data_IF_592711606054
#
_entry.id   IF_592711606054
#
_cell.length_a   1.000
_cell.length_b   1.000
_cell.length_c   1.000
_cell.angle_alpha   90.00
_cell.angle_beta   90.00
_cell.angle_gamma   90.00
#
_symmetry.space_group_name_H-M   'P 1'
#
loop_
_entity.id
_entity.type
_entity.pdbx_description
1 polymer ?
#
# COMPACT_ATOMS: atom_id res chain seq x y z
N UNK A 1 1.50 -4.04 15.00
CA UNK A 1 1.94 -4.03 13.50
C UNK A 1 1.05 -5.34 13.33
N UNK A 2 1.36 -6.45 14.06
CA UNK A 2 0.61 -7.96 14.21
C UNK A 2 -1.08 -8.36 13.34
N UNK A 3 -1.76 -6.94 14.34
CA UNK A 3 -3.04 -7.13 14.03
C UNK A 3 -3.24 -6.72 12.20
N UNK A 4 -2.33 -5.01 12.28
CA UNK A 4 -2.47 -5.22 10.42
C UNK A 4 -2.12 -6.29 9.37
N UNK A 5 -1.16 -7.14 9.78
CA UNK A 5 -0.57 -8.31 9.42
C UNK A 5 -1.49 -9.47 8.83
N UNK A 6 -2.85 -9.02 10.35
CA UNK A 6 -3.55 -10.78 9.75
C UNK A 6 -5.23 -10.23 9.65
N UNK A 7 -5.15 -8.75 9.31
CA UNK A 7 -6.79 -8.28 9.16
C UNK A 7 -7.12 -8.77 8.05
N UNK A 8 -7.05 -9.77 6.67
CA UNK A 8 -7.23 -10.02 5.83
C UNK A 8 -7.95 -11.64 6.37
N UNK A 9 -7.39 -12.31 7.34
CA UNK A 9 -7.67 -13.35 8.08
C UNK A 9 -9.22 -13.53 9.21
N UNK A 10 -9.41 -12.07 9.27
CA UNK A 10 -10.67 -11.39 10.47
C UNK A 10 -11.35 -11.00 9.47
N UNK A 11 -10.95 -11.03 7.70
CA UNK A 11 -12.10 -10.51 6.93
C UNK A 11 -12.61 -12.01 6.59
N UNK A 12 -11.93 -12.85 6.30
CA UNK A 12 -11.71 -14.62 5.90
C UNK A 12 -13.09 -14.87 7.00
N UNK A 13 -12.36 -14.62 8.74
CA UNK A 13 -13.47 -15.02 9.16
C UNK A 13 -14.85 -14.67 9.50
N UNK A 14 -14.77 -13.02 9.27
CA UNK A 14 -16.38 -12.54 9.67
C UNK A 14 -16.79 -13.26 8.31
N UNK A 15 -16.68 -13.04 6.77
CA UNK A 15 -17.65 -14.01 5.55
C UNK A 15 -17.66 -15.21 5.67
N UNK A 16 -16.85 -16.20 5.92
CA UNK A 16 -17.37 -17.46 7.28
C UNK A 16 -18.54 -17.03 7.58
N UNK A 17 -18.73 -16.51 8.49
CA UNK A 17 -19.55 -16.73 9.86
C UNK A 17 -20.97 -15.76 8.90
N UNK A 18 -20.86 -14.71 8.35
CA UNK A 18 -21.86 -14.18 7.59
C UNK A 18 -22.38 -15.22 6.62
N UNK A 19 -21.88 -15.99 5.82
CA UNK A 19 -22.20 -17.22 5.10
C UNK A 19 -23.02 -18.51 5.81
N UNK A 20 -22.49 -18.82 6.89
CA UNK A 20 -22.99 -19.00 8.32
C UNK A 20 -24.31 -19.56 9.02
N UNK A 21 -24.27 -17.75 9.42
CA UNK A 21 -25.42 -17.46 10.02
C UNK A 21 -27.06 -17.35 9.08
N UNK A 22 -26.57 -17.43 7.99
CA UNK A 22 -27.41 -16.91 6.85
C UNK A 22 -27.96 -18.80 6.56
N UNK A 23 -27.62 -19.61 7.31
CA UNK A 23 -28.37 -21.18 7.36
C UNK A 23 -28.94 -21.12 8.58
N UNK A 24 -29.90 -20.69 9.00
CA UNK A 24 -30.78 -21.35 10.36
C UNK A 24 -30.65 -21.81 11.25
N UNK A 25 -29.92 -22.99 11.14
CA UNK A 25 -29.62 -23.77 12.42
C UNK A 25 -28.39 -24.22 12.41
N UNK A 26 -27.18 -23.26 11.98
CA UNK A 26 -25.38 -23.95 11.97
C UNK A 26 -25.05 -23.79 13.64
N UNK A 27 -24.28 -24.71 13.85
CA UNK A 27 -24.17 -24.61 15.07
C UNK A 27 -22.87 -23.64 15.11
N UNK A 28 -22.16 -23.10 16.29
CA UNK A 28 -20.98 -22.11 15.70
C UNK A 28 -20.03 -22.82 15.53
N UNK A 29 -19.18 -23.00 14.93
CA UNK A 29 -18.01 -24.03 15.06
C UNK A 29 -17.06 -23.90 15.92
N UNK A 30 -16.96 -24.72 16.96
CA UNK A 30 -15.61 -24.68 17.73
C UNK A 30 -14.58 -24.27 17.15
N UNK A 31 -13.87 -23.21 17.40
CA UNK A 31 -12.14 -22.82 17.06
C UNK A 31 -12.32 -22.13 15.72
N UNK A 32 -11.26 -20.85 15.55
CA UNK A 32 -11.36 -20.36 14.21
C UNK A 32 -10.95 -22.12 13.13
N UNK A 33 -12.04 -21.81 12.27
CA UNK A 33 -11.96 -22.49 10.79
C UNK A 33 -10.64 -22.28 10.05
N UNK A 34 -10.85 -22.81 8.73
CA UNK A 34 -9.56 -22.48 7.72
C UNK A 34 -10.02 -20.84 7.28
N UNK A 35 -8.83 -20.06 7.52
CA UNK A 35 -9.24 -18.97 7.76
C UNK A 35 -8.06 -18.30 6.19
N UNK A 36 -8.20 -17.66 5.16
CA UNK A 36 -7.33 -16.99 4.24
C UNK A 36 -6.79 -15.59 4.52
N UNK A 37 -5.83 -14.96 3.83
CA UNK A 37 -4.80 -16.06 3.81
C UNK A 37 -3.90 -16.88 4.41
N UNK A 38 -3.47 -18.44 4.44
CA UNK A 38 -2.61 -18.95 5.11
C UNK A 38 -1.46 -18.59 4.65
N UNK A 39 -0.41 -19.25 6.13
CA UNK A 39 0.63 -18.81 6.01
C UNK A 39 1.54 -19.60 4.99
N UNK A 40 3.13 -19.33 4.22
CA UNK A 40 3.34 -17.99 4.54
C UNK A 40 2.93 -16.80 3.28
N UNK A 41 3.06 -15.59 4.11
CA UNK A 41 2.22 -14.23 3.08
C UNK A 41 3.13 -13.35 3.35
N UNK A 42 3.51 -12.54 2.14
CA UNK A 42 4.05 -11.55 2.26
C UNK A 42 2.80 -10.07 2.51
N UNK A 43 3.26 -9.71 3.46
CA UNK A 43 2.63 -7.91 3.76
C UNK A 43 2.84 -6.73 3.73
N UNK A 44 2.18 -5.98 2.77
CA UNK A 44 2.29 -4.60 3.16
C UNK A 44 1.62 -3.30 3.79
N UNK A 45 2.10 -2.96 4.64
CA UNK A 45 1.37 -2.07 5.59
C UNK A 45 1.49 -0.94 5.26
N UNK A 46 0.75 -0.39 4.41
CA UNK A 46 0.91 0.91 3.72
C UNK A 46 -0.71 2.29 4.38
N UNK A 47 0.23 2.89 5.39
CA UNK A 47 -0.65 3.69 5.86
C UNK A 47 -0.72 4.89 6.21
N UNK A 48 -1.38 6.24 6.94
CA UNK A 48 -0.79 7.56 7.19
C UNK A 48 0.78 7.48 7.96
N UNK A 49 0.74 6.27 8.44
CA UNK A 49 2.31 6.40 9.63
C UNK A 49 2.83 5.30 9.33
N UNK A 50 3.13 4.53 8.48
CA UNK A 50 3.88 3.06 8.31
C UNK A 50 4.00 2.99 6.69
N UNK A 51 4.92 2.83 6.38
CA UNK A 51 5.19 1.99 5.00
C UNK A 51 6.09 0.69 5.08
N UNK A 52 5.92 -0.43 5.55
CA UNK A 52 6.32 -1.57 5.67
C UNK A 52 5.97 -3.19 5.10
N UNK A 53 7.44 -3.61 4.59
CA UNK A 53 7.36 -4.49 4.03
C UNK A 53 8.05 -6.14 5.29
N UNK A 54 6.31 -7.01 5.15
CA UNK A 54 6.94 -8.31 6.36
C UNK A 54 6.46 -9.32 5.55
N UNK A 55 7.18 -10.24 6.02
CA UNK A 55 7.41 -11.13 5.51
C UNK A 55 6.66 -12.32 6.71
N UNK A 56 5.82 -13.12 6.76
CA UNK A 56 5.09 -13.86 7.89
C UNK A 56 5.24 -15.25 7.42
N UNK A 57 6.02 -15.84 7.97
CA UNK A 57 6.20 -17.14 7.81
C UNK A 57 4.95 -18.14 8.66
N UNK A 58 4.74 -17.48 9.49
CA UNK A 58 3.62 -18.07 10.93
C UNK A 58 2.86 -16.82 11.72
N UNK A 59 2.22 -17.17 12.67
CA UNK A 59 1.19 -16.38 13.19
C UNK A 59 2.69 -15.53 14.42
N UNK A 60 3.46 -16.19 14.60
CA UNK A 60 4.70 -15.74 15.29
C UNK A 60 6.10 -15.40 14.58
N UNK A 61 6.17 -15.31 13.76
CA UNK A 61 7.09 -15.31 12.99
C UNK A 61 7.45 -14.45 12.08
N UNK A 62 7.46 -13.33 11.85
CA UNK A 62 7.63 -12.13 11.25
C UNK A 62 8.71 -11.23 11.09
N UNK A 63 9.32 -11.09 9.59
CA UNK A 63 10.69 -10.64 9.36
C UNK A 63 9.90 -9.06 8.87
N UNK A 64 10.39 -8.13 9.13
CA UNK A 64 10.60 -6.65 8.58
C UNK A 64 11.38 -6.74 7.42
N UNK A 65 11.07 -6.86 6.62
CA UNK A 65 12.31 -6.79 4.86
C UNK A 65 12.55 -5.45 4.68
N UNK A 66 11.69 -4.34 5.09
CA UNK A 66 11.96 -3.39 4.69
C UNK A 66 11.42 -2.10 4.84
N UNK A 67 11.50 -0.97 5.53
CA UNK A 67 10.99 0.05 6.10
C UNK A 67 10.59 1.43 4.99
N UNK A 68 9.90 2.23 5.35
CA UNK A 68 10.65 4.09 4.98
C UNK A 68 11.71 4.21 5.88
N UNK A 69 12.71 4.53 5.42
CA UNK A 69 13.51 5.43 6.08
C UNK A 69 13.28 7.08 6.40
N UNK A 70 12.20 7.41 5.60
CA UNK A 70 11.90 9.24 6.00
C UNK A 70 10.55 8.80 6.80
N UNK A 71 9.48 9.06 5.40
CA UNK A 71 7.70 9.43 5.68
C UNK A 71 7.15 8.49 5.22
N UNK A 72 6.52 7.68 5.89
CA UNK A 72 5.50 7.11 5.28
C UNK A 72 4.63 7.53 3.84
N UNK A 73 4.05 6.53 3.02
CA UNK A 73 3.93 6.85 1.82
C UNK A 73 2.06 7.76 2.06
N UNK A 74 1.42 7.33 2.95
CA UNK A 74 0.23 8.11 3.49
C UNK A 74 0.52 9.59 3.66
N UNK A 75 1.57 9.97 4.55
CA UNK A 75 1.96 11.10 4.99
C UNK A 75 2.44 12.13 3.51
N UNK A 76 3.08 11.02 2.95
CA UNK A 76 3.69 11.67 1.57
C UNK A 76 2.68 12.34 0.40
N UNK A 77 1.59 11.71 0.70
CA UNK A 77 0.17 11.67 -0.32
C UNK A 77 -0.71 12.69 0.10
N UNK A 78 -1.13 12.65 1.65
CA UNK A 78 -1.33 14.23 1.97
C UNK A 78 -0.87 15.18 2.28
N UNK A 79 0.76 15.47 2.10
CA UNK A 79 1.65 16.75 2.28
C UNK A 79 1.46 16.93 0.89
N UNK A 80 1.41 16.13 -0.76
CA UNK A 80 1.20 16.64 -1.77
C UNK A 80 0.36 16.63 -2.05
N UNK A 81 -0.94 16.62 -1.28
CA UNK A 81 -2.28 16.74 -1.64
C UNK A 81 -2.82 18.54 -1.22
N UNK A 82 -2.07 18.72 0.02
CA UNK A 82 -2.41 20.00 0.33
C UNK A 82 -1.27 20.89 -0.59
N UNK A 83 -0.40 20.58 -1.56
CA UNK A 83 0.25 20.96 -2.52
C UNK A 83 -0.37 21.59 -3.93
N UNK A 84 -0.83 20.47 -3.96
CA UNK A 84 -1.65 19.83 -5.25
C UNK A 84 -2.92 20.58 -5.53
N UNK A 85 -3.87 20.17 -4.21
CA UNK A 85 -5.42 20.57 -4.50
C UNK A 85 -5.64 22.06 -4.60
N UNK A 86 -6.83 22.47 -5.02
CA UNK A 86 -7.45 23.61 -5.23
C UNK A 86 -7.85 24.38 -3.65
N UNK A 87 -7.64 25.15 -3.52
CA UNK A 87 -7.97 25.66 -1.81
C UNK A 87 -9.36 25.51 -1.36
N UNK A 88 -10.42 25.46 -2.28
CA UNK A 88 -11.66 25.70 -2.58
C UNK A 88 -11.54 23.62 -2.32
N UNK A 89 -10.99 22.96 -2.74
CA UNK A 89 -11.42 21.45 -2.34
C UNK A 89 -11.34 20.86 -1.20
N UNK A 90 -9.77 21.94 -0.74
CA UNK A 90 -9.38 21.98 0.81
C UNK A 90 -10.41 22.32 1.80
N UNK A 91 -11.18 23.37 1.74
CA UNK A 91 -12.25 23.83 2.47
C UNK A 91 -12.92 23.21 2.74
N UNK A 92 -13.98 22.02 1.39
CA UNK A 92 -14.84 21.44 1.31
C UNK A 92 -14.93 20.22 1.58
N UNK A 93 -13.90 19.57 2.24
CA UNK A 93 -13.07 18.35 2.49
C UNK A 93 -14.10 17.87 4.14
N UNK A 94 -14.33 16.94 4.12
CA UNK A 94 -15.14 16.26 5.22
C UNK A 94 -14.19 15.62 6.14
N UNK A 95 -13.21 14.94 5.60
CA UNK A 95 -12.33 14.31 6.15
C UNK A 95 -10.50 14.89 6.26
N UNK A 96 -9.65 14.92 7.07
CA UNK A 96 -8.69 15.30 7.03
C UNK A 96 -7.27 14.21 6.44
N UNK A 97 -8.25 12.85 5.52
CA UNK A 97 -7.02 12.41 4.41
C UNK A 97 -7.43 12.52 3.02
N UNK A 98 -6.30 13.84 3.35
CA UNK A 98 -6.17 14.17 2.09
C UNK A 98 -5.42 13.36 0.86
N UNK A 99 -4.87 11.89 1.39
CA UNK A 99 -4.27 11.02 0.07
C UNK A 99 -5.75 10.36 -0.74
N UNK A 100 -7.12 10.31 0.00
CA UNK A 100 -8.05 9.72 -0.65
C UNK A 100 -8.64 11.24 -1.67
N UNK A 101 -8.82 11.98 -1.35
CA UNK A 101 -9.01 13.32 -2.09
C UNK A 101 -7.83 13.58 -3.05
N UNK A 102 -6.49 13.18 -2.91
CA UNK A 102 -6.00 13.15 -4.03
C UNK A 102 -6.14 12.40 -5.25
N UNK A 103 -6.17 10.94 -4.90
CA UNK A 103 -7.11 9.81 -5.79
C UNK A 103 -8.09 10.31 -6.39
N UNK A 104 -9.14 11.10 -5.94
CA UNK A 104 -10.58 11.20 -6.41
C UNK A 104 -10.39 12.44 -7.19
N UNK A 105 -9.27 13.58 -6.91
CA UNK A 105 -8.91 14.31 -7.69
C UNK A 105 -8.55 14.17 -8.60
N UNK A 106 -7.09 13.19 -8.99
CA UNK A 106 -6.28 12.68 -10.13
C UNK A 106 -7.22 11.91 -11.37
N UNK A 107 -8.59 11.34 -10.89
CA UNK A 107 -9.35 10.55 -11.56
C UNK A 107 -10.60 10.96 -12.08
N UNK A 108 -11.28 11.22 -13.06
CA UNK A 108 -12.27 12.02 -13.07
C UNK A 108 -13.60 11.01 -12.79
N UNK A 109 -15.01 11.64 -13.22
CA UNK A 109 -15.82 10.96 -12.77
C UNK A 109 -16.75 9.47 -13.00
N UNK A 110 -15.86 9.23 -14.46
CA UNK A 110 -15.98 7.64 -15.03
C UNK A 110 -15.17 6.79 -14.05
N UNK A 111 -14.04 7.00 -13.42
CA UNK A 111 -13.46 6.10 -12.69
C UNK A 111 -14.09 6.44 -10.74
N UNK A 112 -15.05 7.38 -10.61
CA UNK A 112 -15.55 7.70 -9.15
C UNK A 112 -16.74 6.68 -9.09
N UNK A 113 -17.37 6.32 -10.59
CA UNK A 113 -18.48 4.96 -10.47
C UNK A 113 -18.00 3.78 -10.01
N UNK A 114 -16.89 3.80 -11.08
CA UNK A 114 -16.29 1.84 -10.62
C UNK A 114 -15.31 1.60 -9.16
N UNK A 115 -15.20 2.73 -8.93
CA UNK A 115 -14.18 2.92 -8.05
C UNK A 115 -15.12 2.46 -6.13
N UNK A 116 -16.21 3.08 -6.54
CA UNK A 116 -17.54 3.57 -5.59
C UNK A 116 -18.24 1.83 -5.18
N UNK A 117 -18.09 0.84 -6.46
CA UNK A 117 -18.75 -0.44 -6.60
C UNK A 117 -17.62 -1.36 -6.10
N UNK A 118 -16.76 -1.08 -6.28
CA UNK A 118 -15.44 -1.86 -6.10
C UNK A 118 -15.22 -1.99 -4.03
N UNK A 119 -15.32 -0.95 -3.77
CA UNK A 119 -14.78 -0.31 -1.96
C UNK A 119 -15.67 -1.02 -1.47
N UNK A 120 -16.55 -1.65 -1.95
CA UNK A 120 -17.48 -2.31 -1.20
C UNK A 120 -17.62 -4.05 -1.25
N UNK A 121 -16.64 -4.20 -1.90
CA UNK A 121 -16.62 -5.70 -2.44
C UNK A 121 -15.21 -6.56 -1.97
N UNK A 122 -15.05 -7.46 -1.29
CA UNK A 122 -13.66 -7.99 -0.49
C UNK A 122 -12.97 -8.51 -1.74
N UNK A 123 -12.03 -7.83 -2.45
CA UNK A 123 -11.31 -8.20 -3.03
C UNK A 123 -10.29 -9.14 -3.20
N UNK A 124 -10.20 -9.35 -1.76
CA UNK A 124 -9.03 -10.63 -1.74
C UNK A 124 -9.09 -11.81 -2.04
N UNK A 125 -8.14 -12.62 -2.28
CA UNK A 125 -8.05 -14.15 -2.78
C UNK A 125 -8.45 -14.12 -4.16
N UNK A 126 -8.31 -13.18 -5.26
CA UNK A 126 -7.99 -12.82 -6.29
C UNK A 126 -6.54 -13.24 -7.01
N UNK A 127 -6.02 -13.99 -8.04
CA UNK A 127 -4.92 -13.96 -8.37
C UNK A 127 -4.47 -12.45 -9.12
N UNK A 128 -3.42 -12.31 -9.17
CA UNK A 128 -3.08 -10.78 -9.65
C UNK A 128 -3.50 -10.81 -11.61
N UNK A 129 -3.37 -12.13 -11.94
CA UNK A 129 -4.04 -12.28 -13.23
C UNK A 129 -5.86 -11.90 -13.45
N UNK A 130 -6.14 -12.28 -12.74
CA UNK A 130 -7.48 -12.40 -12.06
C UNK A 130 -7.71 -10.85 -11.90
N UNK A 131 -7.31 -10.46 -11.04
CA UNK A 131 -7.62 -8.85 -10.31
C UNK A 131 -7.83 -8.07 -11.87
N UNK A 132 -6.48 -8.15 -12.80
CA UNK A 132 -6.25 -7.65 -13.86
C UNK A 132 -7.50 -8.05 -14.84
N UNK A 133 -8.17 -8.98 -15.48
CA UNK A 133 -9.20 -9.38 -15.57
C UNK A 133 -10.42 -8.40 -15.79
N UNK A 134 -10.60 -8.25 -14.19
CA UNK A 134 -11.63 -7.98 -13.71
C UNK A 134 -11.75 -6.05 -13.78
N UNK A 135 -10.76 -5.86 -13.04
CA UNK A 135 -10.29 -4.42 -13.27
C UNK A 135 -9.91 -3.67 -13.81
N UNK A 136 -9.00 -4.01 -14.45
CA UNK A 136 -7.83 -3.90 -15.53
C UNK A 136 -8.36 -2.58 -15.96
N UNK A 137 -9.54 -2.68 -16.45
CA UNK A 137 -10.22 -1.46 -17.50
C UNK A 137 -10.48 -0.22 -17.20
N UNK A 138 -10.28 -0.08 -15.63
CA UNK A 138 -10.25 1.28 -14.84
C UNK A 138 -9.55 2.39 -15.08
N UNK A 139 -8.09 1.63 -15.30
CA UNK A 139 -6.16 2.09 -15.41
C UNK A 139 -5.69 1.78 -16.63
N UNK A 140 -6.45 1.08 -17.35
CA UNK A 140 -6.10 1.00 -18.61
C UNK A 140 -4.96 1.99 -19.16
N UNK A 141 -4.72 2.85 -18.69
CA UNK A 141 -4.08 3.91 -19.15
C UNK A 141 -2.32 3.28 -18.50
N UNK A 142 -2.07 2.75 -17.62
CA UNK A 142 -1.43 2.90 -17.37
C UNK A 142 -0.45 1.20 -17.09
N UNK A 143 0.55 0.85 -17.77
CA UNK A 143 1.57 -0.23 -17.38
C UNK A 143 2.45 -0.05 -17.19
N UNK A 144 2.89 -1.11 -16.50
CA UNK A 144 4.46 -0.76 -15.73
C UNK A 144 5.48 -0.99 -17.13
N UNK A 145 6.42 -0.25 -16.83
CA UNK A 145 7.77 -0.14 -18.01
C UNK A 145 8.43 -1.30 -17.66
N UNK A 146 8.85 -1.96 -19.07
CA UNK A 146 9.84 -3.18 -19.28
C UNK A 146 11.08 -3.11 -18.62
N UNK A 147 11.10 -1.70 -18.65
CA UNK A 147 12.71 -1.32 -18.05
C UNK A 147 12.93 0.03 -17.91
N UNK A 148 14.01 0.59 -17.54
CA UNK A 148 13.81 1.82 -16.84
C UNK A 148 14.03 3.04 -17.73
N UNK A 149 14.30 2.86 -18.61
CA UNK A 149 14.78 3.66 -19.63
C UNK A 149 13.04 3.70 -20.70
N UNK A 150 12.22 2.97 -20.89
CA UNK A 150 10.78 2.94 -21.46
C UNK A 150 9.94 3.76 -19.70
N UNK A 151 10.71 3.81 -18.76
CA UNK A 151 9.93 4.44 -17.75
C UNK A 151 10.06 5.51 -17.37
N UNK A 152 11.26 6.15 -18.00
CA UNK A 152 11.83 7.69 -17.87
C UNK A 152 11.01 7.82 -19.32
N UNK A 153 10.84 7.20 -20.14
CA UNK A 153 9.80 7.95 -21.53
C UNK A 153 8.49 8.14 -20.76
N UNK A 154 8.15 7.40 -20.41
CA UNK A 154 6.77 6.96 -20.19
C UNK A 154 6.74 8.20 -19.11
N UNK A 155 7.65 8.58 -18.41
CA UNK A 155 7.40 9.47 -16.85
C UNK A 155 6.98 10.85 -17.20
N UNK A 156 7.62 11.15 -19.15
CA UNK A 156 7.70 12.48 -19.12
C UNK A 156 6.41 13.08 -19.65
N UNK A 157 5.53 13.96 -18.67
CA UNK A 157 4.37 15.05 -19.25
C UNK A 157 4.10 15.81 -20.42
N UNK A 158 3.33 16.22 -20.77
CA UNK A 158 2.73 17.26 -22.02
C UNK A 158 3.65 18.62 -21.62
N UNK A 159 3.66 18.65 -20.17
CA UNK A 159 4.16 19.65 -19.28
C UNK A 159 5.77 20.10 -19.31
N UNK A 160 6.20 18.98 -19.80
CA UNK A 160 8.08 18.60 -20.39
C UNK A 160 8.62 18.34 -18.97
N UNK A 161 7.92 17.97 -17.81
CA UNK A 161 8.27 17.46 -16.27
C UNK A 161 7.91 16.22 -16.61
N UNK A 162 8.73 15.55 -15.29
CA UNK A 162 8.18 14.23 -14.91
C UNK A 162 8.86 13.84 -13.62
N UNK A 163 8.10 12.75 -12.67
CA UNK A 163 8.17 12.83 -11.47
C UNK A 163 8.55 11.09 -11.64
N UNK A 164 10.20 10.93 -11.37
CA UNK A 164 10.71 9.32 -11.27
C UNK A 164 10.54 8.89 -9.62
N UNK A 165 10.16 8.08 -9.41
CA UNK A 165 10.78 6.90 -8.56
C UNK A 165 11.54 7.21 -7.79
N UNK A 166 11.45 7.24 -6.02
CA UNK A 166 12.15 7.76 -5.17
C UNK A 166 13.76 6.52 -5.72
N UNK A 167 14.86 7.62 -5.81
CA UNK A 167 15.88 6.41 -6.05
C UNK A 167 16.36 6.44 -3.91
N UNK A 168 16.77 4.80 -3.86
CA UNK A 168 17.65 4.54 -2.94
C UNK A 168 18.66 4.28 -3.37
N UNK A 169 19.65 5.39 -3.69
CA UNK A 169 20.76 5.68 -4.06
C UNK A 169 22.03 6.45 -2.44
N UNK A 170 22.94 5.30 -2.00
CA UNK A 170 24.03 6.17 -1.71
C UNK A 170 24.97 6.51 -2.21
N UNK A 171 25.82 7.34 -1.35
CA UNK A 171 26.89 7.91 -2.92
C UNK A 171 27.62 7.36 -3.08
N UNK A 172 27.83 7.31 -4.62
CA UNK A 172 28.79 6.45 -5.14
C UNK A 172 28.24 5.14 -6.49
N UNK A 173 26.88 5.25 -6.54
CA UNK A 173 26.54 5.05 -7.55
C UNK A 173 26.04 3.50 -7.64
N UNK A 174 26.04 2.89 -6.81
CA UNK A 174 25.70 1.49 -6.67
C UNK A 174 24.32 1.50 -6.38
N UNK A 175 23.72 0.71 -7.05
CA UNK A 175 21.64 0.16 -6.61
C UNK A 175 22.09 -0.66 -5.36
N UNK A 176 21.00 -0.17 -4.80
CA UNK A 176 20.58 -0.56 -3.26
C UNK A 176 20.37 -1.68 -3.61
N UNK A 177 20.71 -2.66 -3.25
CA UNK A 177 19.61 -4.17 -3.29
C UNK A 177 18.75 -4.22 -1.98
N UNK A 178 18.31 -3.79 -1.16
CA UNK A 178 17.64 -3.01 -0.29
C UNK A 178 15.99 -2.67 -0.51
N UNK A 179 15.20 -3.11 0.47
CA UNK A 179 13.94 -3.20 0.20
C UNK A 179 13.37 -2.07 0.73
N UNK A 180 14.03 -1.39 1.39
CA UNK A 180 13.90 -0.01 2.02
C UNK A 180 13.55 1.03 1.82
N UNK A 181 12.42 1.79 1.63
CA UNK A 181 11.59 2.97 1.08
C UNK A 181 12.24 4.28 0.97
N UNK A 182 11.76 5.57 0.20
CA UNK A 182 11.78 6.74 0.81
C UNK A 182 10.55 7.13 0.05
N UNK A 183 10.16 8.23 0.50
CA UNK A 183 8.98 9.19 -0.08
C UNK A 183 9.52 10.14 0.08
N UNK A 184 10.38 11.23 0.78
CA UNK A 184 10.46 12.52 1.00
C UNK A 184 10.40 13.53 -0.33
N UNK A 185 11.36 12.58 -1.01
CA UNK A 185 11.74 13.16 -2.46
C UNK A 185 10.70 13.47 -3.31
N UNK A 186 9.54 12.70 -2.95
CA UNK A 186 8.34 12.88 -4.44
C UNK A 186 7.72 14.30 -3.71
N UNK A 187 7.51 14.76 -2.44
CA UNK A 187 7.25 15.90 -2.15
C UNK A 187 7.97 16.85 -2.61
N UNK A 188 9.16 17.39 -2.36
CA UNK A 188 10.06 18.32 -2.82
C UNK A 188 10.12 18.24 -4.09
N UNK A 189 9.68 16.73 -5.22
CA UNK A 189 9.56 16.94 -6.59
C UNK A 189 8.28 18.33 -6.84
N UNK A 190 7.09 17.54 -6.54
CA UNK A 190 5.87 18.56 -6.57
C UNK A 190 5.83 19.89 -6.48
N UNK A 191 6.79 20.31 -5.28
CA UNK A 191 7.07 21.62 -4.50
C UNK A 191 8.16 22.10 -5.32
N UNK A 192 8.87 22.07 -6.29
CA UNK A 192 9.28 22.77 -7.01
C UNK A 192 8.56 22.80 -8.07
N UNK A 193 8.17 21.71 -8.55
CA UNK A 193 7.21 21.68 -9.87
C UNK A 193 5.46 22.65 -9.83
N UNK A 194 5.67 22.85 -8.74
CA UNK A 194 4.51 23.91 -8.05
C UNK A 194 4.92 25.57 -8.70
N UNK A 195 5.87 25.73 -7.61
CA UNK A 195 7.13 26.81 -8.01
C UNK A 195 7.64 27.33 -9.39
N UNK A 196 8.41 26.12 -9.48
CA UNK A 196 8.62 26.49 -11.09
C UNK A 196 8.11 25.96 -12.08
N UNK A 197 7.86 27.14 -13.23
CA UNK A 197 7.41 26.28 -14.62
C UNK A 197 8.20 25.57 -15.34
N UNK A 198 7.69 24.54 -16.15
CA UNK A 198 8.60 23.71 -16.57
C UNK A 198 8.20 24.32 -18.07
N UNK A 199 9.45 24.35 -19.29
CA UNK A 199 8.93 24.47 -21.07
C UNK A 199 8.95 23.17 -21.46
N UNK A 200 7.34 23.18 -21.55
CA UNK A 200 6.57 22.08 -22.49
C UNK A 200 7.78 21.14 -23.43
N UNK A 201 8.63 21.95 -24.37
CA UNK A 201 9.30 21.83 -25.69
C UNK A 201 10.82 21.34 -25.35
N UNK A 202 11.33 22.32 -24.29
CA UNK A 202 12.50 22.46 -23.64
C UNK A 202 12.80 21.38 -22.01
N UNK A 203 12.14 20.98 -21.83
CA UNK A 203 12.07 20.14 -20.47
C UNK A 203 12.72 21.04 -19.32
N UNK A 204 12.95 22.39 -19.53
CA UNK A 204 14.01 23.12 -18.95
C UNK A 204 12.92 23.75 -17.65
N UNK A 205 13.17 23.73 -16.19
CA UNK A 205 12.99 24.66 -15.29
C UNK A 205 13.15 26.06 -15.35
N UNK A 206 12.37 26.83 -15.42
CA UNK A 206 12.15 27.79 -15.19
C UNK A 206 12.87 28.62 -14.08
N UNK A 207 13.71 29.57 -13.49
CA UNK A 207 14.24 30.21 -12.83
C UNK A 207 13.16 31.37 -12.08
N UNK A 208 12.72 31.67 -12.62
CA UNK A 208 11.25 32.63 -11.96
C UNK A 208 10.15 31.85 -11.85
N UNK A 209 10.28 31.86 -10.36
CA UNK A 209 8.76 31.18 -9.97
C UNK A 209 7.03 31.68 -10.25
N UNK A 210 5.93 30.96 -10.40
CA UNK A 210 4.94 31.29 -10.92
C UNK A 210 4.10 31.41 -9.66
N UNK A 211 2.91 31.73 -10.13
CA UNK A 211 1.40 31.72 -8.65
C UNK A 211 1.13 30.57 -8.59
N UNK A 212 0.35 29.32 -7.91
CA UNK A 212 -0.20 28.64 -7.40
C UNK A 212 -1.41 28.78 -8.71
N UNK A 213 -2.28 29.93 -8.92
CA UNK A 213 -3.29 30.35 -9.55
C UNK A 213 -2.97 30.28 -10.78
N UNK A 214 -1.64 30.56 -11.44
CA UNK A 214 -1.48 30.06 -12.91
C UNK A 214 -0.86 28.96 -13.08
N UNK A 215 -1.40 27.62 -12.29
CA UNK A 215 -1.18 26.19 -12.28
C UNK A 215 -2.79 25.81 -12.79
N UNK A 216 -2.64 25.05 -14.20
CA UNK A 216 -4.47 24.51 -14.44
C UNK A 216 -4.49 23.56 -13.97
N UNK A 217 -5.61 22.93 -13.76
CA UNK A 217 -6.33 22.09 -12.88
C UNK A 217 -5.58 20.64 -13.43
N UNK A 218 -5.72 20.72 -14.63
CA UNK A 218 -4.98 19.76 -15.58
C UNK A 218 -3.71 19.46 -15.30
N UNK A 219 -2.72 20.59 -15.30
CA UNK A 219 -1.61 20.22 -14.77
C UNK A 219 -1.23 19.60 -13.24
N UNK A 220 -2.20 20.46 -12.65
CA UNK A 220 -2.54 19.79 -11.00
C UNK A 220 -2.63 17.94 -11.22
N UNK A 221 -3.49 17.71 -11.53
CA UNK A 221 -4.32 16.16 -11.81
C UNK A 221 -2.95 15.42 -12.21
N UNK A 222 -2.00 15.78 -13.34
CA UNK A 222 -1.44 15.27 -14.00
C UNK A 222 0.00 14.79 -12.82
N UNK A 223 0.05 16.07 -11.73
CA UNK A 223 0.95 15.98 -10.89
C UNK A 223 0.90 15.11 -9.59
N UNK A 224 -1.09 15.23 -9.64
CA UNK A 224 -1.20 13.79 -8.32
C UNK A 224 -1.18 12.70 -8.81
N UNK A 225 -1.60 12.24 -10.06
CA UNK A 225 -1.20 11.00 -10.82
C UNK A 225 0.76 10.76 -10.69
N UNK A 226 1.42 12.03 -10.91
CA UNK A 226 2.91 11.60 -11.37
C UNK A 226 3.12 11.05 -10.03
N UNK A 227 2.77 11.50 -8.89
CA UNK A 227 3.28 11.11 -7.43
C UNK A 227 2.62 9.72 -7.06
N UNK A 228 1.43 9.63 -7.47
CA UNK A 228 0.91 8.42 -7.21
C UNK A 228 1.37 7.37 -7.76
N UNK A 229 1.58 6.88 -8.96
CA UNK A 229 2.28 6.20 -9.67
C UNK A 229 3.74 6.16 -9.12
N UNK A 230 4.71 6.73 -9.26
CA UNK A 230 6.05 7.09 -8.44
C UNK A 230 5.93 6.53 -7.00
N UNK A 231 5.43 6.96 -6.15
CA UNK A 231 4.99 6.54 -5.00
C UNK A 231 4.46 4.84 -4.84
N UNK A 232 3.83 4.31 -5.76
CA UNK A 232 2.76 2.97 -5.89
C UNK A 232 4.22 2.13 -6.80
N UNK A 233 4.37 2.50 -7.52
CA UNK A 233 5.56 1.51 -8.26
C UNK A 233 6.64 1.35 -7.40
N UNK A 234 7.03 2.43 -6.72
CA UNK A 234 8.06 2.29 -5.64
C UNK A 234 8.03 1.08 -4.55
N UNK A 235 6.58 0.75 -4.39
CA UNK A 235 6.27 -0.19 -2.91
C UNK A 235 6.00 -1.61 -3.85
N UNK A 236 5.44 -1.71 -4.89
CA UNK A 236 5.50 -2.83 -6.01
C UNK A 236 6.62 -3.41 -6.26
N UNK A 237 7.79 -2.28 -7.16
CA UNK A 237 8.97 -3.00 -7.41
C UNK A 237 9.70 -3.93 -5.87
N UNK A 238 9.35 -3.29 -4.46
CA UNK A 238 9.97 -4.10 -2.98
C UNK A 238 8.95 -5.19 -3.16
N UNK A 239 8.13 -5.73 -3.79
CA UNK A 239 6.68 -6.69 -3.29
C UNK A 239 7.63 -7.78 -4.19
N UNK A 240 8.01 -7.03 -5.60
CA UNK A 240 8.47 -8.24 -6.57
C UNK A 240 9.86 -8.41 -5.96
N UNK A 241 10.48 -7.80 -5.30
CA UNK A 241 11.92 -7.95 -5.63
C UNK A 241 12.06 -8.66 -4.23
N UNK A 242 11.02 -8.92 -3.22
CA UNK A 242 10.70 -9.39 -1.71
C UNK A 242 10.58 -11.18 -2.55
N UNK A 243 9.29 -11.38 -3.87
CA UNK A 243 8.96 -12.98 -3.99
C UNK A 243 10.43 -13.13 -5.13
N UNK A 244 10.80 -12.47 -5.59
CA UNK A 244 12.19 -13.06 -6.29
C UNK A 244 13.47 -13.38 -5.02
N UNK A 245 13.36 -12.73 -4.18
CA UNK A 245 14.68 -12.76 -3.19
C UNK A 245 13.94 -13.96 -2.43
N UNK A 246 12.62 -14.56 -2.96
CA UNK A 246 12.41 -15.90 -1.84
C UNK A 246 12.01 -15.59 -0.66
N UNK A 247 11.54 -14.10 -0.37
CA UNK A 247 10.38 -14.00 0.34
C UNK A 247 9.36 -15.48 0.77
N UNK A 248 8.74 -15.65 1.94
CA UNK A 248 7.70 -16.62 1.25
C UNK A 248 8.08 -17.93 1.03
N UNK A 249 9.43 -18.05 0.62
CA UNK A 249 9.92 -19.35 -0.14
C UNK A 249 10.00 -20.50 0.92
N UNK A 250 8.70 -21.16 0.60
CA UNK A 250 8.64 -22.42 1.38
C UNK A 250 10.29 -23.45 0.99
N UNK A 251 11.03 -23.95 1.98
CA UNK A 251 11.94 -25.19 1.51
C UNK A 251 11.49 -26.26 1.11
N UNK A 252 10.12 -26.78 0.62
CA UNK A 252 9.34 -27.23 0.12
C UNK A 252 8.93 -26.79 -1.34
N UNK A 253 8.99 -26.71 -2.04
CA UNK A 253 8.15 -26.77 -3.51
C UNK A 253 6.82 -26.03 -3.40
N UNK A 254 6.32 -25.38 -2.58
CA UNK A 254 4.80 -25.27 -2.03
C UNK A 254 4.43 -24.06 -2.91
N UNK A 255 2.90 -23.99 -3.06
CA UNK A 255 2.62 -23.00 -3.64
C UNK A 255 2.80 -21.37 -3.78
N UNK A 256 2.76 -20.78 -4.20
CA UNK A 256 3.16 -19.05 -4.15
C UNK A 256 2.38 -18.67 -3.08
N UNK A 257 3.49 -17.54 -1.88
CA UNK A 257 2.52 -17.13 -0.92
C UNK A 257 1.47 -15.91 -1.53
N UNK A 258 0.36 -15.74 -0.98
CA UNK A 258 -0.71 -14.41 -0.79
C UNK A 258 0.48 -13.53 -0.43
N UNK A 259 -0.04 -12.17 -1.39
CA UNK A 259 0.53 -10.60 -1.22
C UNK A 259 -0.83 -10.34 -0.35
N UNK A 260 -0.71 -9.98 0.89
CA UNK A 260 -1.36 -8.54 1.59
C UNK A 260 -1.31 -7.45 1.64
N UNK A 261 -2.25 -6.35 0.76
CA UNK A 261 -1.77 -5.05 1.39
C UNK A 261 -3.02 -4.47 2.00
N UNK A 262 -2.30 -4.23 2.98
CA UNK A 262 -3.18 -3.03 3.93
C UNK A 262 -2.57 -2.37 4.61
N UNK A 263 -3.93 -1.26 5.64
CA UNK A 263 -3.76 0.03 6.24
C UNK A 263 -4.29 0.95 4.84
N UNK A 264 -4.48 2.33 5.41
CA UNK A 264 -5.24 3.25 5.21
C UNK A 264 -5.27 3.53 3.81
N UNK A 265 -3.90 3.57 3.07
CA UNK A 265 -3.51 3.56 1.46
C UNK A 265 -4.07 2.27 0.77
N UNK A 266 -4.04 1.26 1.57
CA UNK A 266 -4.23 0.05 0.56
C UNK A 266 -5.97 -0.05 0.00
N UNK A 267 -6.76 1.20 0.59
CA UNK A 267 -8.34 1.67 -0.52
C UNK A 267 -7.85 2.16 -1.36
N UNK A 268 -6.52 2.68 -1.46
CA UNK A 268 -6.49 3.76 -3.07
C UNK A 268 -6.60 2.60 -4.28
N UNK A 269 -7.26 2.66 -4.95
CA UNK A 269 -7.89 1.69 -6.32
C UNK A 269 -6.61 1.49 -7.14
N UNK A 270 -6.15 2.61 -7.56
CA UNK A 270 -4.76 3.14 -8.38
C UNK A 270 -3.60 2.28 -7.96
N UNK A 271 -3.28 2.44 -6.45
CA UNK A 271 -2.18 1.10 -5.65
C UNK A 271 -2.72 0.08 -6.14
N UNK A 272 -3.79 -0.99 -5.57
CA UNK A 272 -3.96 -2.34 -6.25
C UNK A 272 -3.51 -2.94 -7.64
N UNK A 273 -4.45 -1.69 -8.82
CA UNK A 273 -3.80 -1.99 -9.78
C UNK A 273 -2.25 -1.90 -10.08
N UNK A 274 -1.80 -0.79 -9.71
CA UNK A 274 -0.16 -1.07 -9.89
C UNK A 274 0.73 -1.84 -9.28
N UNK A 275 -0.37 -2.53 -8.29
CA UNK A 275 0.30 -3.54 -7.66
C UNK A 275 0.05 -4.60 -8.58
N UNK A 276 -0.93 -5.17 -8.66
CA UNK A 276 -1.43 -6.61 -9.63
C UNK A 276 -0.61 -6.27 -11.01
N UNK A 277 -0.59 -5.46 -11.61
CA UNK A 277 -0.04 -4.43 -13.07
C UNK A 277 1.31 -4.98 -12.89
N UNK A 278 1.87 -4.83 -12.19
CA UNK A 278 3.51 -5.01 -11.56
C UNK A 278 3.79 -6.66 -11.31
N UNK A 279 3.09 -7.10 -10.09
CA UNK A 279 3.32 -8.89 -10.43
C UNK A 279 2.97 -9.50 -11.63
N UNK A 280 1.87 -9.30 -12.60
CA UNK A 280 1.97 -9.83 -13.75
C UNK A 280 3.34 -9.30 -14.71
N UNK A 281 3.66 -8.15 -14.60
CA UNK A 281 4.53 -7.84 -15.71
C UNK A 281 6.01 -8.72 -15.19
N UNK A 282 6.25 -9.49 -14.04
CA UNK A 282 7.23 -10.07 -13.41
C UNK A 282 7.10 -11.30 -13.41
N UNK A 283 5.96 -12.21 -13.65
CA UNK A 283 5.71 -13.10 -13.60
C UNK A 283 5.11 -13.87 -12.47
N UNK A 284 4.48 -12.83 -11.80
CA UNK A 284 4.09 -12.96 -10.50
C UNK A 284 2.83 -13.18 -10.20
N UNK A 285 1.91 -13.48 -12.29
CA UNK A 285 0.55 -12.84 -12.18
C UNK A 285 -0.68 -13.98 -11.18
N UNK A 286 -0.06 -15.26 -10.92
CA UNK A 286 -0.63 -16.37 -10.24
C UNK A 286 -0.52 -15.98 -9.07
N UNK A 287 0.21 -15.41 -8.23
CA UNK A 287 0.23 -14.76 -6.97
C UNK A 287 -1.35 -14.08 -6.02
N UNK A 288 -2.28 -14.75 -4.97
CA UNK A 288 -3.61 -14.19 -4.57
C UNK A 288 -3.23 -13.02 -3.94
N UNK A 289 -3.84 -11.85 -4.17
CA UNK A 289 -4.17 -10.77 -3.51
C UNK A 289 -4.94 -10.89 -2.67
N UNK A 290 -4.81 -10.00 -1.46
CA UNK A 290 -5.70 -9.90 -0.18
C UNK A 290 -5.97 -8.30 -0.38
N UNK A 291 -6.58 -7.64 0.01
CA UNK A 291 -7.03 -5.98 0.01
C UNK A 291 -8.23 -6.04 1.16
N UNK A 292 -7.87 -5.69 2.45
CA UNK A 292 -9.01 -5.61 3.18
C UNK A 292 -9.98 -4.61 3.00
N UNK A 293 -11.24 -4.86 3.42
CA UNK A 293 -11.87 -3.76 3.35
C UNK A 293 -11.22 -2.32 4.09
N UNK A 294 -11.45 -0.87 3.26
CA UNK A 294 -11.24 -0.06 4.15
C UNK A 294 -11.66 -0.02 5.86
N UNK A 295 -13.12 -0.31 6.50
CA UNK A 295 -13.26 -0.11 7.94
C UNK A 295 -12.42 -1.44 8.64
N UNK A 296 -11.96 -2.23 8.04
CA UNK A 296 -10.85 -2.69 8.82
C UNK A 296 -9.33 -2.78 8.70
N UNK A 297 -8.80 -1.65 7.27
CA UNK A 297 -7.30 -1.10 7.58
C UNK A 297 -7.09 -0.08 8.22
N UNK A 298 -7.89 0.80 8.72
CA UNK A 298 -7.36 1.64 9.81
C UNK A 298 -7.89 1.03 11.51
N UNK A 299 -6.67 1.40 12.28
CA UNK A 299 -6.84 1.24 13.51
C UNK A 299 -7.77 1.05 13.93
N UNK A 300 -8.42 -0.03 14.77
CA UNK A 300 -9.89 -0.56 15.49
C UNK A 300 -9.44 -1.31 16.41
N UNK A 301 -10.66 -1.75 17.40
CA UNK A 301 -10.75 -2.64 18.20
C UNK A 301 -10.44 -4.25 17.47
N UNK A 302 -11.78 -4.41 16.84
CA UNK A 302 -12.13 -5.71 16.16
C UNK A 302 -10.42 -6.70 15.51
N UNK A 303 -9.43 -5.87 14.72
CA UNK A 303 -8.30 -6.45 14.51
C UNK A 303 -7.43 -6.63 15.69
N UNK A 304 -7.83 -5.97 16.81
CA UNK A 304 -6.99 -6.45 17.94
C UNK A 304 -7.49 -7.93 18.86
N UNK A 305 -8.91 -7.67 18.84
CA UNK A 305 -9.86 -8.70 18.90
C UNK A 305 -9.50 -9.73 18.69
N UNK A 306 -9.37 -10.15 17.33
CA UNK A 306 -8.93 -10.83 16.39
C UNK A 306 -7.44 -11.86 16.28
N UNK A 307 -6.56 -10.91 16.50
CA UNK A 307 -5.35 -11.14 16.94
C UNK A 307 -4.92 -12.33 18.18
N UNK A 308 -5.82 -11.54 19.18
CA UNK A 308 -6.15 -12.34 20.08
C UNK A 308 -7.01 -13.99 20.41
N UNK A 309 -8.03 -13.68 19.64
CA UNK A 309 -8.32 -15.36 19.09
C UNK A 309 -7.35 -15.90 18.70
N UNK A 310 -6.66 -15.65 17.60
CA UNK A 310 -5.28 -16.69 16.88
C UNK A 310 -4.53 -16.69 17.67
N UNK A 311 -3.98 -15.78 18.49
CA UNK A 311 -3.19 -15.73 19.43
C UNK A 311 -3.47 -16.82 20.99
N UNK A 312 -4.77 -16.61 21.26
CA UNK A 312 -5.18 -17.52 22.21
C UNK A 312 -5.11 -19.46 22.24
N UNK A 313 -5.76 -19.42 20.54
CA UNK A 313 -6.02 -20.61 20.19
C UNK A 313 -4.94 -21.70 19.57
N UNK A 314 -3.81 -20.80 19.36
CA UNK A 314 -2.34 -21.16 19.13
C UNK A 314 -1.51 -21.37 20.68
N UNK A 315 -2.74 -21.18 22.16
CA UNK A 315 -1.98 -21.52 22.81
C UNK A 315 -1.25 -20.56 23.67
N UNK A 316 -0.93 -18.90 22.66
CA UNK A 316 -0.74 -18.22 23.26
C UNK A 316 -1.55 -16.83 24.40
N UNK A 317 -0.50 -16.85 25.65
CA UNK A 317 -1.36 -15.78 26.87
C UNK A 317 -0.27 -15.29 27.89
N UNK A 318 -0.51 -14.13 27.41
CA UNK A 318 -0.40 -12.83 28.53
C UNK A 318 -0.27 -13.18 30.17
N UNK A 319 1.06 -12.58 30.98
CA UNK A 319 0.50 -12.51 32.63
C UNK A 319 -0.05 -11.83 32.52
N UNK A 320 -0.83 -11.41 33.54
CA UNK A 320 -1.24 -10.18 34.02
C UNK A 320 -0.17 -8.88 34.80
N UNK A 321 1.07 -9.37 34.41
CA UNK A 321 2.39 -8.65 34.67
C UNK A 321 2.14 -7.57 33.52
N UNK A 322 1.53 -7.88 32.25
CA UNK A 322 2.04 -6.74 30.81
C UNK A 322 1.91 -5.22 31.08
N UNK A 323 2.79 -4.66 30.71
CA UNK A 323 2.89 -3.65 30.53
C UNK A 323 2.74 -3.60 29.01
N UNK A 324 2.62 -1.87 29.10
CA UNK A 324 2.88 -0.84 27.68
C UNK A 324 4.15 -0.65 27.01
N UNK A 325 4.52 -1.22 26.18
CA UNK A 325 5.65 -1.63 25.37
C UNK A 325 5.74 0.13 24.24
N UNK A 326 6.54 1.39 24.60
CA UNK A 326 6.65 1.73 23.42
C UNK A 326 7.26 1.79 22.48
N UNK A 327 8.32 0.70 21.93
CA UNK A 327 8.71 0.07 20.52
C UNK A 327 8.21 -1.05 20.84
N UNK A 328 7.36 -1.89 20.00
CA UNK A 328 7.58 -3.22 20.33
C UNK A 328 7.91 -3.71 19.17
N UNK A 329 8.83 -4.36 18.73
CA UNK A 329 9.66 -4.81 17.23
C UNK A 329 8.48 -6.26 16.64
N UNK A 330 7.93 -6.24 15.72
CA UNK A 330 7.17 -6.91 14.96
C UNK A 330 8.01 -8.97 14.91
N UNK A 331 9.32 -8.76 15.23
CA UNK A 331 10.02 -9.82 15.28
C UNK A 331 10.34 -10.30 16.71
N UNK A 332 10.13 -9.45 18.01
CA UNK A 332 10.48 -10.02 19.03
C UNK A 332 8.85 -10.29 19.83
N UNK A 333 7.97 -10.48 18.98
CA UNK A 333 6.42 -10.57 19.73
C UNK A 333 6.52 -11.24 21.04
N UNK A 334 7.21 -12.41 21.11
CA UNK A 334 6.84 -13.11 22.24
C UNK A 334 7.68 -13.12 23.39
N UNK A 335 9.20 -12.20 23.03
CA UNK A 335 10.27 -11.98 23.95
C UNK A 335 10.47 -10.77 23.76
N UNK A 336 9.40 -9.53 23.96
CA UNK A 336 9.80 -7.71 23.64
C UNK A 336 10.58 -7.77 24.94
N UNK A 337 11.45 -6.73 24.31
CA UNK A 337 12.77 -6.12 25.44
C UNK A 337 11.96 -5.40 26.30
N UNK A 338 12.65 -5.28 27.04
CA UNK A 338 12.32 -4.22 28.20
C UNK A 338 12.44 -2.42 28.02
N UNK A 339 11.95 -1.95 27.84
CA UNK A 339 12.24 -0.46 27.65
C UNK A 339 12.96 0.49 28.47
N UNK A 340 12.82 -0.55 29.47
CA UNK A 340 13.90 0.67 30.92
C UNK A 340 13.24 1.77 31.12
N UNK A 341 12.39 1.96 30.93
CA UNK A 341 11.66 3.25 31.10
C UNK A 341 10.40 3.28 32.31
N UNK A 342 10.69 3.33 33.17
CA UNK A 342 10.04 3.62 34.50
C UNK A 342 9.79 4.97 34.91
#
# INVERSE_FOLDING_TARGET
>A
MQAHALTPRLVSALNAYDASANKADAPLADGIGVVAPGFPVLSVLASGGHTILIDSTSLIDHAILGSTDDIAVGECLDKVARVVLPVEQLQTAKSTMYGALLETFAFSQLAKKSMALDSKRDLSGLTAHAYQATHGHIHDWYMPAANNEIAFERARTRWGWSINQPLTKTGGGNKINTMDMSFSGLMTAVERLVRYPTDPKTGKVSKQPRSPEDISLEERRDMALGVMRAAFEHIASRVVFALRNGANATKTGQKIPGVVMSGGVASNAFLRHVLASTLCAHGFGDVELFFPPPKYCTDNAAMIGWTGIEMFEAGHVDELSIRALRKWPLNELLTPVDDGKM
#
